data_IF_642121722930
#
_entry.id   IF_642121722930
#
_cell.length_a   1.000
_cell.length_b   1.000
_cell.length_c   1.000
_cell.angle_alpha   90.00
_cell.angle_beta   90.00
_cell.angle_gamma   90.00
#
_symmetry.space_group_name_H-M   'P 1'
#
loop_
_entity.id
_entity.type
_entity.pdbx_description
1 polymer ?
#
# COMPACT_ATOMS: atom_id res chain seq x y z
N UNK A 1 -54.40 21.28 44.06
CA UNK A 1 -54.19 20.83 42.88
C UNK A 1 -54.46 20.35 42.64
N UNK A 2 -55.17 19.89 41.59
CA UNK A 2 -55.37 18.26 41.06
C UNK A 2 -54.80 16.89 40.82
N UNK A 3 -55.29 15.77 41.46
CA UNK A 3 -55.97 14.41 40.82
C UNK A 3 -54.90 13.89 40.43
N UNK A 4 -54.78 12.31 40.19
CA UNK A 4 -55.88 11.43 40.01
C UNK A 4 -54.86 9.72 40.75
N UNK A 5 -55.62 9.17 42.00
CA UNK A 5 -56.40 8.36 41.90
C UNK A 5 -56.41 6.82 40.67
N UNK A 6 -56.61 5.94 41.13
CA UNK A 6 -56.92 4.30 41.06
C UNK A 6 -56.12 3.58 39.58
N UNK A 7 -55.83 2.76 40.74
CA UNK A 7 -55.75 0.93 40.35
C UNK A 7 -56.75 0.07 39.34
N UNK A 8 -56.77 -1.17 39.45
CA UNK A 8 -55.58 -1.84 38.63
C UNK A 8 -56.36 -3.14 37.54
N UNK A 9 -55.64 -4.01 37.18
CA UNK A 9 -56.03 -5.23 37.10
C UNK A 9 -57.03 -5.63 35.55
N UNK A 10 -55.70 -6.69 34.63
CA UNK A 10 -56.53 -8.05 34.47
C UNK A 10 -56.11 -8.93 32.98
N UNK A 11 -55.09 -10.04 33.50
CA UNK A 11 -54.99 -10.48 32.07
C UNK A 11 -56.27 -10.90 31.44
N UNK A 12 -55.49 -11.43 30.17
CA UNK A 12 -56.29 -12.10 28.96
C UNK A 12 -55.97 -13.08 28.43
N UNK A 13 -55.36 -14.03 27.26
CA UNK A 13 -55.55 -15.07 26.43
C UNK A 13 -56.11 -14.92 25.21
N UNK A 14 -54.78 -15.02 24.59
CA UNK A 14 -55.08 -16.26 23.31
C UNK A 14 -55.54 -15.68 21.88
N UNK A 15 -54.52 -15.85 20.89
CA UNK A 15 -54.87 -16.50 19.43
C UNK A 15 -55.05 -16.05 18.60
N UNK A 16 -54.00 -15.72 17.46
CA UNK A 16 -54.08 -15.96 16.05
C UNK A 16 -55.18 -15.99 15.39
N UNK A 17 -55.29 -15.32 14.56
CA UNK A 17 -55.85 -15.61 13.13
C UNK A 17 -54.75 -14.89 11.73
N UNK A 18 -54.55 -15.57 10.42
CA UNK A 18 -53.94 -15.16 9.59
C UNK A 18 -55.03 -14.57 8.73
N UNK A 19 -54.00 -13.32 8.24
CA UNK A 19 -54.32 -12.87 7.06
C UNK A 19 -53.23 -12.83 5.70
N UNK A 20 -53.68 -13.06 4.70
CA UNK A 20 -52.67 -13.42 3.46
C UNK A 20 -52.18 -12.26 2.62
N UNK A 21 -51.20 -12.39 2.16
CA UNK A 21 -50.12 -11.83 0.94
C UNK A 21 -50.17 -10.63 0.34
N UNK A 22 -48.95 -9.81 -0.23
CA UNK A 22 -48.53 -10.77 -1.19
C UNK A 22 -46.97 -10.61 -1.07
N UNK A 23 -46.46 -11.39 -1.65
CA UNK A 23 -44.71 -11.86 -1.87
C UNK A 23 -44.34 -10.83 -3.04
N UNK A 24 -43.06 -10.18 -2.66
CA UNK A 24 -41.84 -9.53 -3.16
C UNK A 24 -40.91 -9.68 -2.46
N UNK A 25 -39.88 -10.28 -3.32
CA UNK A 25 -38.62 -10.63 -2.86
C UNK A 25 -37.50 -10.17 -2.51
N UNK A 26 -36.78 -10.52 -1.37
CA UNK A 26 -36.06 -10.33 -0.48
C UNK A 26 -34.98 -11.33 -1.02
N UNK A 27 -33.98 -10.58 -1.88
CA UNK A 27 -32.59 -11.20 -2.41
C UNK A 27 -31.89 -11.04 -1.22
N UNK A 28 -31.15 -12.12 -0.23
CA UNK A 28 -30.27 -12.31 0.84
C UNK A 28 -29.47 -13.23 -0.06
N UNK A 29 -28.42 -13.23 -0.01
CA UNK A 29 -27.66 -14.03 -0.74
C UNK A 29 -27.29 -15.46 0.10
N UNK A 30 -27.92 -16.55 -0.94
CA UNK A 30 -27.57 -17.65 -0.11
C UNK A 30 -26.24 -18.02 0.13
N UNK A 31 -26.22 -18.78 1.22
CA UNK A 31 -24.95 -19.36 1.77
C UNK A 31 -23.51 -20.15 1.07
N UNK A 32 -24.57 -20.35 -0.47
CA UNK A 32 -23.66 -21.24 -1.19
C UNK A 32 -23.09 -20.05 -1.66
N UNK A 33 -23.22 -18.88 -2.29
CA UNK A 33 -22.32 -17.75 -3.08
C UNK A 33 -21.29 -17.35 -1.76
N UNK A 34 -21.57 -17.00 -0.60
CA UNK A 34 -20.37 -17.13 0.41
C UNK A 34 -19.28 -18.14 0.69
N UNK A 35 -20.16 -19.56 0.26
CA UNK A 35 -18.79 -20.53 0.46
C UNK A 35 -18.54 -20.59 -1.23
N UNK A 36 -18.91 -20.30 -2.10
CA UNK A 36 -18.07 -20.28 -3.67
C UNK A 36 -17.02 -18.65 -3.49
N UNK A 37 -17.31 -17.78 -2.82
CA UNK A 37 -16.35 -17.16 -2.77
C UNK A 37 -15.03 -17.13 -1.59
N UNK A 38 -15.53 -18.13 -0.69
CA UNK A 38 -14.16 -18.48 0.08
C UNK A 38 -13.44 -19.47 -0.27
N UNK A 39 -14.04 -20.57 -1.23
CA UNK A 39 -13.08 -21.53 -2.22
C UNK A 39 -13.08 -20.49 -3.29
N UNK A 40 -12.95 -19.85 -3.86
CA UNK A 40 -12.39 -18.32 -5.20
C UNK A 40 -10.95 -17.91 -4.14
N UNK A 41 -11.35 -17.41 -3.14
CA UNK A 41 -10.17 -16.80 -1.86
C UNK A 41 -9.15 -17.98 -1.82
N UNK A 42 -9.60 -18.84 -1.18
CA UNK A 42 -8.96 -20.09 -1.16
C UNK A 42 -8.07 -20.93 -2.45
N UNK A 43 -8.68 -20.87 -3.49
CA UNK A 43 -8.63 -20.80 -4.74
C UNK A 43 -7.45 -19.52 -5.40
N UNK A 44 -7.33 -18.51 -5.41
CA UNK A 44 -6.73 -17.77 -5.28
C UNK A 44 -5.44 -17.55 -4.69
N UNK A 45 -5.44 -17.91 -3.53
CA UNK A 45 -4.12 -18.75 -2.11
C UNK A 45 -3.05 -19.27 -2.99
N UNK A 46 -4.24 -20.06 -4.40
CA UNK A 46 -3.68 -21.75 -4.65
C UNK A 46 -2.52 -21.40 -6.39
N UNK A 47 -2.96 -19.99 -6.98
CA UNK A 47 -2.38 -19.60 -8.49
C UNK A 47 -0.81 -19.23 -7.67
N UNK A 48 -0.64 -19.77 -6.76
CA UNK A 48 0.98 -20.37 -6.98
C UNK A 48 1.18 -21.19 -8.36
N UNK A 49 1.31 -20.89 -9.47
CA UNK A 49 1.55 -21.91 -10.66
C UNK A 49 2.29 -23.15 -10.00
N UNK A 50 1.60 -24.55 -9.73
CA UNK A 50 2.39 -25.66 -9.55
C UNK A 50 3.46 -25.70 -10.80
N UNK A 51 4.68 -25.01 -10.49
CA UNK A 51 6.20 -25.58 -11.12
C UNK A 51 6.49 -24.59 -11.44
N UNK A 52 6.17 -23.01 -11.49
CA UNK A 52 6.83 -21.65 -11.35
C UNK A 52 7.69 -21.75 -9.37
N UNK A 53 9.07 -22.41 -9.40
CA UNK A 53 9.93 -21.96 -8.42
C UNK A 53 9.84 -20.49 -8.51
N UNK A 54 9.39 -19.74 -7.19
CA UNK A 54 9.34 -18.56 -6.91
C UNK A 54 11.02 -18.64 -7.13
N UNK A 55 11.43 -17.38 -7.80
CA UNK A 55 12.88 -17.44 -8.55
C UNK A 55 13.34 -16.82 -7.32
N UNK A 56 13.85 -18.11 -6.38
CA UNK A 56 15.20 -18.13 -5.47
C UNK A 56 16.06 -17.50 -5.99
N UNK A 57 16.46 -16.57 -6.38
CA UNK A 57 17.92 -16.09 -6.61
C UNK A 57 18.37 -16.58 -4.65
N UNK A 58 19.77 -17.09 -4.56
CA UNK A 58 20.40 -17.30 -4.07
C UNK A 58 20.58 -15.78 -3.04
N UNK A 59 20.05 -16.21 -1.92
CA UNK A 59 19.81 -14.19 -1.18
C UNK A 59 21.55 -13.95 -0.97
N UNK A 60 22.67 -14.43 -1.00
CA UNK A 60 23.71 -14.05 -1.40
C UNK A 60 24.12 -12.77 -2.67
N UNK A 61 23.62 -13.14 -3.55
CA UNK A 61 23.82 -12.61 -4.65
C UNK A 61 22.51 -12.04 -5.22
N UNK A 62 21.69 -11.68 -4.88
CA UNK A 62 20.07 -11.00 -5.63
C UNK A 62 21.03 -9.97 -6.48
N UNK A 63 21.83 -8.92 -6.01
CA UNK A 63 22.33 -8.10 -6.99
C UNK A 63 22.84 -8.43 -8.15
N UNK A 64 23.03 -9.91 -8.52
CA UNK A 64 23.79 -10.08 -9.32
C UNK A 64 22.39 -10.34 -10.82
N UNK A 65 21.11 -10.66 -10.40
CA UNK A 65 20.44 -10.85 -11.03
C UNK A 65 20.69 -10.33 -12.61
N UNK A 66 20.74 -11.33 -13.95
CA UNK A 66 20.90 -10.72 -14.95
C UNK A 66 19.84 -9.32 -15.28
N UNK A 67 20.67 -8.19 -15.56
CA UNK A 67 19.99 -7.08 -15.99
C UNK A 67 18.91 -6.98 -17.20
N UNK A 68 17.55 -6.65 -17.57
CA UNK A 68 16.83 -6.47 -18.50
C UNK A 68 17.49 -5.71 -19.69
N UNK A 69 17.89 -5.73 -20.65
CA UNK A 69 18.53 -4.56 -21.48
C UNK A 69 17.21 -4.08 -22.44
N UNK A 70 17.80 -3.13 -23.20
CA UNK A 70 16.92 -2.55 -24.09
C UNK A 70 17.13 -2.74 -25.79
N UNK A 71 16.69 -2.03 -26.64
CA UNK A 71 17.29 -2.41 -27.42
C UNK A 71 18.70 -1.43 -28.09
N UNK A 72 19.45 -0.65 -27.33
CA UNK A 72 20.37 -0.28 -27.57
C UNK A 72 22.05 -0.82 -26.43
N UNK A 73 21.08 -2.09 -25.78
CA UNK A 73 21.51 -2.79 -24.76
C UNK A 73 21.99 -1.90 -23.57
N UNK A 74 20.78 -0.88 -23.12
CA UNK A 74 21.16 -0.06 -21.69
C UNK A 74 20.56 -1.07 -20.87
N UNK A 75 20.73 -0.93 -19.53
CA UNK A 75 20.36 -1.59 -18.62
C UNK A 75 18.68 -1.22 -17.96
N UNK A 76 17.92 -1.65 -18.19
CA UNK A 76 16.49 -1.25 -17.63
C UNK A 76 16.41 -1.26 -15.78
N UNK A 77 16.96 -0.86 -15.22
CA UNK A 77 16.85 -0.88 -14.24
C UNK A 77 16.69 0.56 -13.17
N UNK A 78 15.60 0.89 -12.02
CA UNK A 78 15.20 0.36 -11.21
C UNK A 78 13.65 -0.37 -11.83
N UNK A 79 13.05 0.46 -13.31
CA UNK A 79 12.35 0.38 -13.73
C UNK A 79 12.42 1.17 -15.25
N UNK A 80 11.21 0.43 -16.53
CA UNK A 80 11.68 1.56 -18.13
C UNK A 80 11.89 2.76 -17.63
N UNK A 81 12.84 3.70 -18.12
CA UNK A 81 13.14 4.96 -18.10
C UNK A 81 12.15 5.87 -18.05
N UNK A 82 11.05 5.47 -18.90
CA UNK A 82 10.20 6.70 -19.39
C UNK A 82 8.63 6.38 -18.48
N UNK A 83 8.76 5.53 -17.27
CA UNK A 83 7.87 5.00 -16.34
C UNK A 83 8.57 6.28 -15.38
N UNK A 84 9.71 6.12 -14.94
CA UNK A 84 10.10 6.84 -13.92
C UNK A 84 9.76 8.08 -13.62
N UNK A 85 10.63 8.77 -15.71
CA UNK A 85 10.48 10.81 -15.89
C UNK A 85 8.35 10.56 -15.67
N UNK A 86 7.75 9.31 -15.81
CA UNK A 86 6.42 9.90 -15.96
C UNK A 86 5.81 10.53 -14.13
N UNK A 87 6.64 9.37 -13.55
CA UNK A 87 6.29 9.70 -12.02
C UNK A 87 7.17 10.40 -11.36
N UNK A 88 8.47 11.22 -12.21
CA UNK A 88 8.76 12.67 -10.88
C UNK A 88 8.52 13.77 -11.72
N UNK A 89 7.03 13.63 -13.12
CA UNK A 89 6.21 14.65 -13.22
C UNK A 89 5.19 14.62 -12.78
N UNK A 90 4.99 13.40 -12.57
CA UNK A 90 3.49 13.25 -11.77
C UNK A 90 3.26 13.69 -10.15
N UNK A 91 4.58 13.80 -9.95
CA UNK A 91 5.27 13.83 -7.89
C UNK A 91 5.32 15.59 -7.99
N UNK A 92 6.14 16.21 -9.45
CA UNK A 92 6.21 18.02 -9.11
C UNK A 92 4.89 18.16 -9.27
N UNK A 93 4.05 17.59 -11.02
CA UNK A 93 2.72 18.52 -10.56
C UNK A 93 1.75 18.04 -9.57
N UNK A 94 1.98 17.27 -8.73
CA UNK A 94 0.85 16.71 -7.68
C UNK A 94 1.49 17.77 -6.60
N UNK A 95 2.60 18.25 -6.31
CA UNK A 95 3.25 19.34 -5.50
C UNK A 95 2.77 20.43 -5.75
N UNK A 96 2.94 20.97 -7.13
CA UNK A 96 2.65 22.43 -7.43
C UNK A 96 1.02 22.20 -7.52
N UNK A 97 -0.35 21.53 -7.87
CA UNK A 97 -0.99 21.69 -7.91
C UNK A 97 -1.78 22.02 -6.24
N UNK A 98 -1.33 21.87 -4.98
CA UNK A 98 -1.28 22.32 -3.89
C UNK A 98 -2.91 21.26 -3.53
N UNK A 99 -3.63 20.32 -3.83
CA UNK A 99 -4.25 19.45 -3.76
C UNK A 99 -4.32 18.68 -3.08
N UNK A 100 -5.93 18.14 -2.57
CA UNK A 100 -5.94 16.86 -1.21
C UNK A 100 -5.06 15.89 -2.49
N UNK A 101 -4.34 14.95 -1.47
CA UNK A 101 -3.54 13.94 -1.82
C UNK A 101 -3.79 13.04 -0.93
N UNK A 102 -3.93 11.42 -1.52
CA UNK A 102 -3.87 10.72 -0.93
C UNK A 102 -3.05 9.13 -0.66
N UNK A 103 -1.99 8.79 -0.32
CA UNK A 103 -1.25 7.97 0.29
C UNK A 103 -1.90 6.68 0.20
N UNK A 104 -2.08 5.44 -0.41
CA UNK A 104 -2.27 3.92 -0.02
C UNK A 104 -1.29 2.93 -0.29
N UNK A 105 -0.64 2.64 0.77
CA UNK A 105 0.16 1.85 0.96
C UNK A 105 0.11 0.92 1.23
N UNK A 106 0.35 -0.66 0.88
CA UNK A 106 -0.20 -1.86 1.55
C UNK A 106 1.44 -2.08 2.85
N UNK A 107 0.15 -2.55 3.84
CA UNK A 107 0.29 -2.63 4.85
C UNK A 107 1.49 -3.08 5.62
N UNK A 108 2.62 -3.49 4.62
CA UNK A 108 3.91 -3.93 5.73
C UNK A 108 4.68 -2.60 5.59
N UNK A 109 6.07 -3.60 5.82
CA UNK A 109 7.40 -2.51 5.94
C UNK A 109 7.70 -1.46 4.28
N UNK A 110 7.98 -2.34 3.68
CA UNK A 110 7.87 -1.86 2.06
C UNK A 110 6.75 -0.97 1.45
N UNK A 111 6.12 -1.43 2.16
CA UNK A 111 4.90 0.00 1.12
C UNK A 111 4.53 1.15 2.42
N UNK A 112 4.73 0.56 3.56
CA UNK A 112 4.65 1.86 4.72
C UNK A 112 5.59 2.69 4.47
N UNK A 113 6.98 2.46 4.33
CA UNK A 113 8.56 3.00 3.82
C UNK A 113 8.25 3.56 2.67
N UNK A 114 7.63 3.04 1.22
CA UNK A 114 7.28 4.09 -0.24
C UNK A 114 6.58 4.98 0.22
N UNK A 115 5.02 4.75 1.43
CA UNK A 115 4.65 5.90 1.42
C UNK A 115 4.84 7.48 2.32
N UNK A 116 5.76 6.67 3.49
CA UNK A 116 7.23 7.65 4.38
C UNK A 116 7.71 9.09 3.57
N UNK A 117 8.10 7.70 2.54
CA UNK A 117 9.23 8.77 1.10
C UNK A 117 8.36 9.76 0.42
N UNK A 118 7.36 9.29 0.03
CA UNK A 118 6.53 9.80 -1.23
C UNK A 118 5.86 11.71 -0.45
N UNK A 119 5.04 10.65 1.04
CA UNK A 119 5.07 11.43 1.73
C UNK A 119 6.09 13.71 2.11
N UNK A 120 7.38 12.53 2.51
CA UNK A 120 8.40 13.25 3.06
C UNK A 120 8.72 14.29 1.68
N UNK A 121 8.61 13.82 0.60
CA UNK A 121 9.31 14.26 -0.78
C UNK A 121 8.01 15.37 -1.61
N UNK A 122 6.98 15.14 -0.96
CA UNK A 122 6.02 16.00 -1.77
C UNK A 122 6.00 17.14 -0.57
N UNK A 123 6.58 17.15 1.00
CA UNK A 123 6.39 18.39 1.49
C UNK A 123 7.50 19.12 1.25
N UNK A 124 8.80 17.93 1.04
CA UNK A 124 9.88 19.01 0.08
C UNK A 124 9.57 19.64 -1.10
N UNK A 125 8.72 19.33 -1.69
CA UNK A 125 8.39 19.94 -3.26
C UNK A 125 7.26 21.09 -2.71
N UNK A 126 6.78 21.53 -1.32
CA UNK A 126 6.13 22.31 -1.20
C UNK A 126 4.61 21.89 -1.26
N UNK A 127 4.19 20.61 -0.84
CA UNK A 127 3.00 20.34 -0.84
C UNK A 127 2.87 20.73 1.13
N UNK A 128 1.67 21.58 1.36
CA UNK A 128 1.32 21.57 2.43
C UNK A 128 0.95 20.09 3.39
N UNK A 129 1.63 19.88 4.33
CA UNK A 129 1.45 18.60 5.02
C UNK A 129 0.25 18.21 5.29
N UNK A 130 -0.89 18.88 5.41
CA UNK A 130 -2.43 19.34 5.35
C UNK A 130 -3.51 18.10 4.57
N UNK A 131 -2.66 18.74 3.34
CA UNK A 131 -3.28 18.33 2.05
C UNK A 131 -3.22 16.86 1.88
N UNK A 132 -2.08 15.85 2.80
CA UNK A 132 -1.61 14.91 2.72
C UNK A 132 -2.44 13.47 3.53
N UNK A 133 -3.07 13.03 3.11
CA UNK A 133 -3.69 11.98 3.94
C UNK A 133 -3.61 10.47 3.20
N UNK A 134 -3.50 9.57 3.84
CA UNK A 134 -2.92 8.10 4.18
C UNK A 134 -4.07 7.54 4.40
N UNK A 135 -4.29 6.23 3.46
CA UNK A 135 -5.54 5.35 3.19
C UNK A 135 -5.31 3.74 3.88
N UNK A 136 -4.88 3.42 4.89
CA UNK A 136 -4.01 1.88 4.46
C UNK A 136 -5.28 1.29 4.76
N UNK A 137 -5.15 0.03 4.22
CA UNK A 137 -6.20 -1.08 3.72
C UNK A 137 -6.44 -1.80 5.19
N UNK A 138 -7.74 -2.29 5.08
CA UNK A 138 -8.39 -3.10 6.65
C UNK A 138 -8.03 -4.05 6.33
N UNK A 139 -8.37 -4.80 7.26
CA UNK A 139 -8.09 -6.18 7.59
C UNK A 139 -8.88 -7.29 6.76
N UNK A 140 -7.86 -8.00 5.57
CA UNK A 140 -8.76 -8.68 4.47
C UNK A 140 -9.29 -7.67 3.51
N UNK A 141 -8.99 -6.42 3.28
CA UNK A 141 -9.57 -5.55 2.33
C UNK A 141 -8.25 -5.62 0.91
N UNK A 142 -8.74 -5.45 0.00
CA UNK A 142 -7.98 -4.96 -1.17
C UNK A 142 -8.36 -3.82 -1.86
N UNK A 143 -7.69 -3.42 -2.80
CA UNK A 143 -7.80 -1.80 -3.20
C UNK A 143 -9.38 -1.40 -4.05
N UNK A 144 -9.19 -2.94 -4.61
CA UNK A 144 -10.65 -2.78 -5.44
C UNK A 144 -12.15 -3.45 -4.87
N UNK A 145 -11.66 -4.13 -3.86
CA UNK A 145 -12.75 -4.72 -3.31
C UNK A 145 -13.64 -4.48 -1.51
N UNK A 146 -14.45 -4.77 -1.16
CA UNK A 146 -15.33 -4.13 -0.31
C UNK A 146 -15.40 -2.60 -0.17
N UNK A 147 -15.65 -1.63 1.06
CA UNK A 147 -15.70 -0.58 1.28
C UNK A 147 -14.08 0.25 0.64
N UNK A 148 -13.32 -0.22 0.32
CA UNK A 148 -11.67 0.18 -0.14
C UNK A 148 -12.39 1.36 -0.78
N UNK A 149 -12.94 1.38 -1.65
CA UNK A 149 -13.11 2.71 -3.22
C UNK A 149 -13.86 4.05 -2.08
N UNK A 150 -15.18 3.75 -1.39
CA UNK A 150 -16.04 4.47 -1.13
C UNK A 150 -15.23 5.34 0.11
N UNK A 151 -14.36 4.62 0.63
CA UNK A 151 -13.23 4.97 1.94
C UNK A 151 -12.26 5.84 1.46
N UNK A 152 -11.55 5.64 0.54
CA UNK A 152 -10.40 6.41 0.12
C UNK A 152 -11.51 7.53 -0.59
N UNK A 153 -12.60 7.40 -1.12
CA UNK A 153 -13.32 8.87 -1.91
C UNK A 153 -13.31 9.57 -0.76
N UNK A 154 -13.64 9.14 0.69
CA UNK A 154 -14.54 10.22 1.70
C UNK A 154 -13.06 11.19 1.87
N UNK A 155 -12.43 10.50 1.53
CA UNK A 155 -10.73 11.69 1.85
C UNK A 155 -11.23 13.00 0.48
N UNK A 156 -11.97 12.78 -0.75
CA UNK A 156 -12.20 13.59 -1.40
C UNK A 156 -10.96 13.95 -2.41
N UNK A 157 -9.57 12.98 -2.71
CA UNK A 157 -8.56 13.30 -2.74
C UNK A 157 -8.55 13.90 -4.52
N UNK A 158 -7.86 14.48 -5.04
CA UNK A 158 -7.54 15.06 -6.21
C UNK A 158 -6.19 14.27 -6.96
N UNK A 159 -5.08 13.74 -6.11
CA UNK A 159 -4.24 12.86 -6.48
C UNK A 159 -4.07 11.64 -5.28
N UNK A 160 -4.03 10.63 -6.11
CA UNK A 160 -3.99 9.59 -5.28
C UNK A 160 -2.56 8.39 -5.66
N UNK A 161 -1.45 7.85 -4.48
CA UNK A 161 -0.22 7.35 -4.94
C UNK A 161 -0.51 5.81 -4.41
N UNK A 162 -0.46 4.74 -4.85
CA UNK A 162 -0.53 3.12 -4.71
C UNK A 162 0.89 2.75 -4.88
N UNK A 163 1.21 2.50 -3.41
CA UNK A 163 2.72 1.52 -3.24
C UNK A 163 2.38 0.66 -2.46
N UNK A 164 3.55 -0.36 -3.57
CA UNK A 164 3.49 -1.81 -3.23
C UNK A 164 2.20 -2.53 -3.09
N UNK A 165 1.44 -2.47 -4.38
CA UNK A 165 0.35 -2.94 -4.38
C UNK A 165 -0.27 -1.94 -5.63
N UNK A 166 -1.44 -2.66 -6.33
CA UNK A 166 -2.47 -2.31 -7.49
C UNK A 166 -1.48 -2.58 -8.92
N UNK A 167 -0.39 -3.36 -9.09
CA UNK A 167 -0.45 -3.95 -9.99
C UNK A 167 -1.40 -5.20 -10.53
N UNK A 168 -2.62 -5.04 -10.79
CA UNK A 168 -3.41 -5.72 -11.35
C UNK A 168 -4.04 -4.56 -12.03
N UNK A 169 -5.16 -5.22 -12.92
CA UNK A 169 -5.91 -4.66 -13.91
C UNK A 169 -7.45 -4.45 -13.57
N UNK A 170 -7.99 -3.34 -12.91
CA UNK A 170 -8.81 -3.01 -11.93
C UNK A 170 -9.47 -1.69 -13.08
N UNK A 171 -11.16 -1.10 -12.48
CA UNK A 171 -11.62 0.36 -12.75
C UNK A 171 -10.55 1.04 -11.44
N UNK A 172 -10.78 2.54 -12.01
CA UNK A 172 -10.01 3.54 -11.63
C UNK A 172 -10.28 3.51 -9.92
N UNK A 173 -9.13 3.77 -9.77
CA UNK A 173 -9.32 3.42 -7.79
C UNK A 173 -9.97 3.80 -7.17
N UNK A 174 -10.60 5.40 -7.68
CA UNK A 174 -12.15 5.80 -6.87
C UNK A 174 -13.30 5.94 -8.04
N UNK A 175 -14.29 6.00 -7.78
CA UNK A 175 -15.36 6.84 -9.20
C UNK A 175 -15.09 8.31 -9.28
N UNK A 176 -14.50 8.77 -8.08
CA UNK A 176 -14.54 10.18 -8.72
C UNK A 176 -13.39 10.82 -9.40
N UNK A 177 -13.56 12.04 -10.13
CA UNK A 177 -12.21 12.17 -10.62
C UNK A 177 -11.15 12.86 -10.16
N UNK A 178 -9.79 11.89 -10.40
CA UNK A 178 -8.75 12.48 -9.84
C UNK A 178 -7.35 11.18 -10.79
N UNK A 179 -6.36 12.38 -10.05
CA UNK A 179 -4.98 11.33 -11.00
C UNK A 179 -4.25 10.56 -9.80
N UNK A 180 -3.79 9.69 -11.02
CA UNK A 180 -3.49 7.78 -9.84
C UNK A 180 -2.38 7.86 -10.38
N UNK A 181 -1.30 7.41 -9.37
CA UNK A 181 0.02 6.26 -9.40
C UNK A 181 0.40 5.39 -9.05
N UNK A 182 0.62 3.98 -9.50
CA UNK A 182 1.20 3.72 -9.12
C UNK A 182 2.45 3.31 -8.75
N UNK A 183 3.02 2.73 -7.96
CA UNK A 183 4.92 2.32 -7.77
C UNK A 183 4.39 0.45 -7.70
N UNK A 184 5.11 -0.14 -7.35
CA UNK A 184 4.95 -1.45 -7.36
C UNK A 184 6.04 -2.75 -8.03
N UNK A 185 6.14 -3.46 -7.61
CA UNK A 185 6.98 -4.43 -7.74
C UNK A 185 6.34 -5.82 -7.91
N UNK A 186 5.66 -6.16 -7.33
CA UNK A 186 4.57 -7.04 -7.67
C UNK A 186 4.55 -7.91 -9.06
N UNK A 187 4.50 -9.32 -9.37
CA UNK A 187 4.15 -9.96 -10.56
C UNK A 187 3.11 -9.27 -11.14
N UNK A 188 3.06 -8.57 -12.68
CA UNK A 188 1.92 -7.93 -13.28
C UNK A 188 2.34 -7.91 -14.88
N UNK A 189 1.77 -8.25 -15.60
CA UNK A 189 1.62 -7.83 -16.93
C UNK A 189 1.60 -6.24 -17.18
N UNK A 190 1.61 -5.81 -18.59
CA UNK A 190 2.11 -4.25 -18.50
C UNK A 190 1.46 -3.33 -18.38
N UNK A 191 -0.33 -3.72 -18.86
CA UNK A 191 -1.68 -2.95 -18.18
C UNK A 191 -2.51 -3.69 -17.08
N UNK A 192 -1.83 -4.41 -15.95
CA UNK A 192 -2.02 -4.64 -14.46
C UNK A 192 -2.00 -3.62 -14.05
N UNK A 193 -2.86 -2.83 -13.79
CA UNK A 193 -3.02 -1.47 -13.01
C UNK A 193 -4.84 -0.68 -13.08
N UNK A 194 -4.76 -0.33 -12.21
CA UNK A 194 -6.14 0.68 -12.42
C UNK A 194 -6.11 1.67 -13.63
N UNK A 195 -7.43 1.50 -13.95
CA UNK A 195 -7.76 2.39 -15.23
C UNK A 195 -7.73 3.72 -15.12
N UNK A 196 -6.42 4.58 -16.11
CA UNK A 196 -6.20 5.82 -15.68
C UNK A 196 -4.99 6.30 -14.82
N UNK A 197 -4.61 5.46 -14.37
CA UNK A 197 -3.59 5.63 -13.52
C UNK A 197 -2.27 5.43 -14.06
N UNK A 198 -1.42 6.02 -14.31
CA UNK A 198 0.36 5.99 -14.18
C UNK A 198 0.89 4.47 -13.58
N UNK A 199 1.34 3.48 -14.23
CA UNK A 199 2.02 2.47 -13.77
C UNK A 199 3.83 3.15 -13.56
N UNK A 200 4.66 2.65 -12.86
CA UNK A 200 5.67 2.54 -12.48
C UNK A 200 6.35 1.44 -11.90
N UNK A 201 6.72 0.36 -12.46
CA UNK A 201 6.78 -1.63 -12.59
C UNK A 201 8.50 -1.38 -12.20
N UNK A 202 8.94 -2.07 -11.33
CA UNK A 202 10.07 -2.69 -10.95
C UNK A 202 9.90 -4.09 -11.74
N UNK A 203 8.78 -4.93 -11.66
CA UNK A 203 8.53 -6.23 -12.37
C UNK A 203 9.39 -6.58 -13.94
N UNK A 204 9.69 -7.35 -13.83
CA UNK A 204 10.50 -7.68 -15.07
C UNK A 204 12.00 -7.06 -15.08
N UNK A 205 12.29 -6.17 -14.42
CA UNK A 205 13.66 -5.73 -14.39
C UNK A 205 14.28 -6.13 -13.13
N UNK A 206 15.01 -7.30 -13.45
CA UNK A 206 16.35 -7.74 -12.09
C UNK A 206 17.11 -6.74 -12.03
N UNK A 207 17.67 -7.08 -10.70
CA UNK A 207 17.47 -7.64 -9.91
C UNK A 207 15.95 -6.36 -9.57
N UNK A 208 14.90 -7.36 -8.95
CA UNK A 208 13.84 -6.25 -8.97
C UNK A 208 14.07 -5.81 -7.48
N UNK A 209 13.46 -4.42 -7.68
CA UNK A 209 13.64 -3.36 -7.07
C UNK A 209 12.40 -3.34 -6.54
N UNK A 210 12.36 -3.94 -4.39
CA UNK A 210 11.29 -3.47 -4.04
C UNK A 210 10.66 -2.11 -4.31
N UNK A 211 9.55 -1.97 -3.43
CA UNK A 211 8.29 -0.78 -3.83
C UNK A 211 9.35 0.51 -3.29
N UNK A 212 9.87 0.31 -2.08
CA UNK A 212 10.35 1.42 -1.51
C UNK A 212 11.65 1.70 -2.03
N UNK A 213 12.17 0.72 -2.53
CA UNK A 213 13.56 1.33 -3.21
C UNK A 213 13.47 2.06 -4.87
N UNK A 214 12.17 1.54 -5.03
CA UNK A 214 12.35 2.30 -6.42
C UNK A 214 11.47 3.32 -6.26
N UNK A 215 10.69 3.68 -5.17
CA UNK A 215 10.42 5.09 -4.59
C UNK A 215 11.08 5.70 -4.22
N UNK A 216 12.01 5.57 -3.40
CA UNK A 216 13.51 6.14 -3.19
C UNK A 216 14.32 6.88 -4.29
N UNK A 217 14.45 5.88 -5.46
CA UNK A 217 15.28 5.97 -6.46
C UNK A 217 14.26 7.11 -7.25
N UNK A 218 13.36 7.10 -7.42
CA UNK A 218 12.41 8.03 -8.08
C UNK A 218 12.55 9.38 -7.47
N UNK A 219 12.16 9.82 -5.85
CA UNK A 219 12.43 10.30 -5.33
C UNK A 219 13.75 11.57 -5.17
N UNK A 220 14.56 10.68 -4.65
CA UNK A 220 16.11 10.97 -4.39
C UNK A 220 17.01 12.41 -5.79
N UNK A 221 16.13 12.12 -6.83
CA UNK A 221 16.28 13.09 -8.19
C UNK A 221 15.67 14.65 -8.19
N UNK A 222 14.85 14.27 -7.27
CA UNK A 222 13.36 15.12 -7.26
C UNK A 222 13.90 16.21 -6.47
N UNK A 223 14.56 16.15 -5.34
CA UNK A 223 15.17 17.14 -3.76
C UNK A 223 16.18 16.65 -3.55
N UNK A 224 17.00 17.11 -2.91
CA UNK A 224 18.48 16.98 -2.45
C UNK A 224 18.10 16.53 -1.10
N UNK A 225 17.02 17.01 -0.21
CA UNK A 225 17.35 16.26 1.33
C UNK A 225 16.56 14.91 1.14
N UNK A 226 16.08 14.69 0.33
CA UNK A 226 15.64 13.27 0.17
C UNK A 226 16.45 12.21 0.33
N UNK A 227 18.13 12.03 0.03
CA UNK A 227 18.45 10.86 0.50
C UNK A 227 18.77 10.89 1.92
N UNK A 228 19.12 12.40 2.53
CA UNK A 228 19.62 12.09 3.81
C UNK A 228 18.20 12.16 4.39
N UNK A 229 16.62 12.16 4.60
CA UNK A 229 15.78 12.01 5.03
C UNK A 229 14.61 10.27 4.95
N UNK A 230 15.17 10.38 3.63
CA UNK A 230 14.50 9.14 3.40
C UNK A 230 15.65 7.52 3.21
N UNK A 231 16.75 8.01 3.24
CA UNK A 231 17.51 6.86 2.71
C UNK A 231 17.57 5.57 4.24
N UNK A 232 17.35 5.66 4.94
CA UNK A 232 16.94 4.68 6.32
C UNK A 232 15.45 4.56 6.13
N UNK A 233 14.61 4.83 5.36
CA UNK A 233 13.12 4.78 5.17
C UNK A 233 13.29 3.18 3.79
N UNK A 234 14.51 3.48 2.92
CA UNK A 234 14.26 2.75 1.98
C UNK A 234 15.02 1.07 2.05
N UNK A 235 16.34 1.77 3.42
CA UNK A 235 16.72 0.28 3.52
C UNK A 235 16.43 -0.45 4.49
N UNK A 236 14.82 0.02 5.47
CA UNK A 236 14.00 -0.21 5.98
C UNK A 236 12.93 -1.39 5.30
N UNK A 237 12.12 -0.53 4.25
CA UNK A 237 11.82 -1.02 3.23
C UNK A 237 12.37 -2.33 2.68
N UNK A 238 13.40 -1.96 2.06
CA UNK A 238 14.06 -3.31 1.00
C UNK A 238 14.23 -4.93 2.14
N UNK A 239 15.06 -4.06 3.31
CA UNK A 239 14.75 -5.20 4.17
C UNK A 239 13.95 -5.73 4.70
N UNK A 240 12.52 -5.47 4.78
CA UNK A 240 11.45 -5.98 5.31
C UNK A 240 10.82 -6.65 4.17
N UNK A 241 10.99 -6.51 3.00
CA UNK A 241 10.76 -7.86 1.94
C UNK A 241 11.51 -8.56 1.00
N UNK A 242 12.96 -8.11 1.12
CA UNK A 242 13.82 -8.87 0.88
C UNK A 242 14.78 -9.44 2.21
N UNK A 243 14.75 -9.32 3.26
CA UNK A 243 15.30 -9.40 4.17
C UNK A 243 16.46 -8.79 4.46
N UNK A 244 17.45 -9.10 5.70
CA UNK A 244 18.60 -8.25 5.91
C UNK A 244 20.05 -9.10 5.10
N UNK A 245 19.67 -9.98 4.60
CA UNK A 245 20.96 -10.58 3.92
C UNK A 245 21.39 -9.72 2.82
N UNK A 246 20.53 -9.06 2.51
CA UNK A 246 20.59 -8.35 0.75
C UNK A 246 22.32 -7.37 0.78
N UNK A 247 22.77 -7.50 -0.07
CA UNK A 247 24.04 -7.16 -0.41
C UNK A 247 23.91 -5.55 -1.20
N UNK A 248 24.25 -4.12 -0.42
CA UNK A 248 23.79 -3.34 -1.04
C UNK A 248 25.13 -2.43 -2.25
N UNK A 249 25.37 -3.30 -3.49
CA UNK A 249 26.04 -3.75 -4.36
C UNK A 249 25.05 -2.98 -5.94
N UNK A 250 25.84 -2.57 -6.47
CA UNK A 250 25.34 -2.30 -8.10
C UNK A 250 24.40 -3.13 -8.88
N UNK A 251 23.35 -3.22 -9.38
CA UNK A 251 22.84 -2.06 -9.50
C UNK A 251 21.76 -1.11 -7.74
N UNK A 252 22.18 -1.84 -7.00
CA UNK A 252 21.62 -1.16 -5.86
C UNK A 252 22.15 0.00 -5.35
N UNK A 253 21.78 1.54 -4.90
CA UNK A 253 22.63 2.41 -4.62
C UNK A 253 23.29 1.92 -3.64
N UNK A 254 24.40 2.64 -3.51
CA UNK A 254 25.49 3.05 -2.21
C UNK A 254 24.59 3.30 -0.89
N UNK A 255 24.63 2.57 0.19
CA UNK A 255 24.02 3.05 1.15
C UNK A 255 24.63 3.16 2.58
N UNK A 256 26.00 3.09 2.07
CA UNK A 256 27.43 3.62 3.44
C UNK A 256 26.91 4.37 4.40
N UNK A 257 26.56 6.11 3.81
CA UNK A 257 26.01 7.04 4.29
C UNK A 257 24.83 7.04 5.54
N UNK A 258 23.67 6.08 5.45
CA UNK A 258 22.85 5.87 6.06
C UNK A 258 23.41 4.27 7.46
N UNK A 259 23.90 3.70 6.43
CA UNK A 259 24.82 2.87 7.35
C UNK A 259 25.58 3.35 8.66
N UNK A 260 26.40 4.38 8.15
CA UNK A 260 27.09 5.09 9.38
C UNK A 260 26.30 5.94 10.52
N UNK A 261 25.16 6.47 9.83
CA UNK A 261 24.29 7.29 10.91
C UNK A 261 23.61 6.10 11.63
N UNK A 262 23.16 5.27 11.07
CA UNK A 262 21.88 4.52 11.64
C UNK A 262 22.59 2.67 11.12
N UNK A 263 22.47 2.32 12.53
CA UNK A 263 22.71 0.44 12.55
C UNK A 263 21.96 0.07 12.15
N UNK A 264 22.39 -1.41 11.67
CA UNK A 264 21.53 -2.41 10.93
C UNK A 264 20.87 -2.82 11.76
N UNK A 265 21.15 -3.40 12.94
CA UNK A 265 20.17 -3.69 13.71
C UNK A 265 18.97 -2.82 14.10
N UNK A 266 19.14 -1.55 14.32
CA UNK A 266 18.21 -0.68 14.87
C UNK A 266 17.23 -0.24 13.50
N UNK A 267 18.02 -0.64 12.37
CA UNK A 267 16.66 -0.64 11.13
C UNK A 267 15.84 -1.78 10.97
N UNK A 268 16.44 -2.89 10.95
CA UNK A 268 16.01 -4.38 11.11
C UNK A 268 14.75 -4.70 12.46
N UNK A 269 15.07 -3.96 13.17
CA UNK A 269 14.28 -3.74 14.45
C UNK A 269 13.35 -3.03 14.58
N UNK A 270 13.55 -1.27 13.83
CA UNK A 270 12.30 -0.97 13.21
C UNK A 270 11.28 -1.55 12.32
N UNK A 271 11.82 -2.24 11.00
CA UNK A 271 10.60 -2.85 9.86
C UNK A 271 10.10 -4.12 10.51
N UNK A 272 10.60 -4.54 11.92
CA UNK A 272 9.87 -5.57 12.83
C UNK A 272 8.74 -4.99 13.31
N UNK A 273 9.32 -4.13 14.04
CA UNK A 273 7.96 -3.25 14.22
C UNK A 273 6.70 -2.91 13.63
N UNK A 274 7.20 -2.41 12.55
CA UNK A 274 6.33 -1.37 11.56
C UNK A 274 5.63 -2.92 10.93
N UNK A 275 6.36 -4.14 10.82
CA UNK A 275 5.25 -5.23 10.41
C UNK A 275 4.25 -5.76 11.78
N UNK A 276 4.69 -5.62 12.92
CA UNK A 276 3.53 -6.32 13.83
C UNK A 276 2.50 -5.84 13.33
N UNK A 277 1.94 -4.61 13.44
CA UNK A 277 0.42 -4.77 13.67
C UNK A 277 -0.13 -5.27 12.49
N UNK A 278 0.41 -5.27 11.42
CA UNK A 278 -0.61 -6.20 10.77
C UNK A 278 -0.70 -7.71 10.68
N UNK A 279 0.11 -8.13 11.95
CA UNK A 279 0.25 -9.92 12.16
C UNK A 279 -0.59 -9.46 13.46
N UNK A 280 -1.19 -8.83 14.06
CA UNK A 280 -1.39 -8.97 15.19
C UNK A 280 -3.49 -9.44 15.58
N UNK A 281 -4.28 -9.63 16.41
CA UNK A 281 -5.72 -9.78 16.40
C UNK A 281 -6.41 -8.17 15.50
N UNK A 282 -5.51 -7.72 16.41
CA UNK A 282 -5.91 -5.94 16.58
C UNK A 282 -6.06 -5.45 15.07
N UNK A 283 -4.73 -5.63 14.06
CA UNK A 283 -4.56 -5.28 12.73
C UNK A 283 -4.57 -3.78 12.93
N UNK A 284 -3.75 -2.82 13.44
CA UNK A 284 -3.44 -1.15 13.44
C UNK A 284 -2.51 -0.82 12.90
N UNK A 285 -2.69 -1.08 11.35
CA UNK A 285 -1.66 -0.42 10.72
C UNK A 285 -1.78 1.05 10.39
N UNK A 286 -2.99 1.69 10.82
CA UNK A 286 -3.05 3.04 10.93
C UNK A 286 -1.94 4.06 11.62
N UNK A 287 -2.03 3.03 13.21
CA UNK A 287 -1.05 3.39 14.10
C UNK A 287 0.43 3.22 13.96
N UNK A 288 0.76 2.23 13.17
CA UNK A 288 2.06 1.79 12.54
C UNK A 288 2.56 3.23 11.50
N UNK A 289 1.71 3.54 11.12
CA UNK A 289 1.89 4.54 9.54
C UNK A 289 1.63 6.19 10.47
N UNK A 290 1.30 6.29 11.32
CA UNK A 290 1.42 7.57 12.16
C UNK A 290 2.58 7.88 12.83
N UNK A 291 3.00 6.57 13.60
CA UNK A 291 4.16 6.50 14.19
C UNK A 291 5.56 7.14 13.16
N UNK A 292 5.01 5.81 11.88
CA UNK A 292 6.62 6.28 10.68
C UNK A 292 6.49 7.74 9.99
N UNK A 293 5.44 8.20 10.13
CA UNK A 293 5.24 9.55 9.51
C UNK A 293 6.11 10.69 10.98
N UNK A 294 5.96 10.43 11.69
CA UNK A 294 6.25 11.36 12.47
C UNK A 294 7.63 11.37 12.87
N UNK A 295 8.23 10.01 12.87
CA UNK A 295 9.54 9.53 12.83
C UNK A 295 10.65 10.19 11.64
N UNK A 296 11.68 10.65 12.34
CA UNK A 296 13.23 11.05 12.19
C UNK A 296 14.17 10.63 11.37
N UNK A 297 14.04 9.34 12.64
CA UNK A 297 15.22 8.15 12.65
C UNK A 297 14.21 6.46 12.66
N UNK A 298 15.38 5.64 12.26
CA UNK A 298 14.88 4.46 12.86
C UNK A 298 15.15 4.20 14.92
N UNK A 299 15.32 4.61 15.28
CA UNK A 299 15.83 4.63 16.85
C UNK A 299 14.57 5.10 17.46
N UNK A 300 13.57 6.06 17.23
CA UNK A 300 12.58 6.84 17.23
C UNK A 300 11.34 5.39 17.15
N UNK A 301 11.28 4.79 16.23
CA UNK A 301 10.52 3.27 16.03
C UNK A 301 11.01 2.18 17.17
N UNK A 302 12.19 2.51 17.32
CA UNK A 302 12.35 1.19 18.83
C UNK A 302 12.25 1.84 19.95
N UNK A 303 12.34 2.90 20.36
CA UNK A 303 11.96 3.80 21.39
C UNK A 303 10.71 3.92 22.33
N UNK A 304 9.62 3.74 21.11
CA UNK A 304 8.83 3.88 21.73
C UNK A 304 7.74 2.45 21.63
#
# INVERSE_FOLDING_TARGET
>A
MLRLISTPSVLKTLNAQTSSFPTSSKNVPSLTIFRQFQNAIVARKKFQYPGAKPMMFPAKDYHKAEQRRDQDGNAIWPAPESQIEKAKDFLRECAAAGKRTLIVPDKDADGLAAGAIIRKTLILLGLHPKLISCYTMNKNSLLHYGDSRANMEAYNPSYIIVLDQGSWKSEPVIDSPHRALVIDHHLAEDDDHPKGAILVTANKCPPIATSSLLTYLICRDLHERVEESCGWLCVMGTHGDLGNAIRWRPPFPNMQATFGTHTRTTINNSAKLINAPRRTADYDVPRAWQILIKASSPIELVKN
#
